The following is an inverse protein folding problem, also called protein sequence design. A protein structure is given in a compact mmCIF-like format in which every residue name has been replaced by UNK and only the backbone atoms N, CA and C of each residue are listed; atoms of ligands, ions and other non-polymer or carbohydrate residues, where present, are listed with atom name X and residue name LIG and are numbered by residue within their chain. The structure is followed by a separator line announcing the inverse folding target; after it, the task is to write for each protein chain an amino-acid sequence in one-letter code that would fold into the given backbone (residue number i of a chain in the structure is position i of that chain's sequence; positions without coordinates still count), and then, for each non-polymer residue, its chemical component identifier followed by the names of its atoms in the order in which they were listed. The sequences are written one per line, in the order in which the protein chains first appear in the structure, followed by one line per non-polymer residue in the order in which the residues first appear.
data_IF_877324495040
#
_entry.id   IF_877324495040
#
_cell.length_a   1.000
_cell.length_b   1.000
_cell.length_c   1.000
_cell.angle_alpha   90.00
_cell.angle_beta   90.00
_cell.angle_gamma   90.00
#
_symmetry.space_group_name_H-M   'P 1'
#
loop_
_entity.id
_entity.type
_entity.pdbx_description
1 polymer ?
#
# COMPACT_ATOMS: atom_id res chain seq x y z
N UNK A 1 18.98 28.34 2.26
CA UNK A 1 17.74 27.68 2.97
C UNK A 1 17.39 27.09 1.45
N UNK A 2 16.91 27.85 -0.05
CA UNK A 2 16.27 27.03 -0.50
C UNK A 2 17.13 26.39 -1.96
N UNK A 3 18.01 26.76 -1.62
CA UNK A 3 19.16 25.53 -2.67
C UNK A 3 19.94 24.81 -1.91
N UNK A 4 19.56 24.77 -0.41
CA UNK A 4 20.61 23.07 0.32
C UNK A 4 19.11 22.15 0.29
N UNK A 5 18.16 23.18 0.12
CA UNK A 5 16.38 22.16 0.52
C UNK A 5 16.80 21.13 -1.14
N UNK A 6 17.14 21.96 -2.23
CA UNK A 6 17.52 21.45 -3.69
C UNK A 6 18.59 20.48 -3.75
N UNK A 7 19.31 20.98 -3.12
CA UNK A 7 20.61 19.99 -2.92
C UNK A 7 20.08 18.42 -2.41
N UNK A 8 19.78 18.75 -1.41
CA UNK A 8 19.14 17.68 -0.23
C UNK A 8 18.09 16.33 -0.86
N UNK A 9 17.56 17.25 -1.91
CA UNK A 9 16.25 16.18 -2.73
C UNK A 9 17.19 15.54 -3.96
N UNK A 10 18.05 16.42 -4.05
CA UNK A 10 18.85 16.00 -5.63
C UNK A 10 19.76 14.90 -4.79
N UNK A 11 20.41 14.48 -4.08
CA UNK A 11 20.83 13.32 -3.49
C UNK A 11 20.17 12.53 -3.36
N UNK A 12 19.33 12.57 -2.71
CA UNK A 12 18.45 11.71 -2.10
C UNK A 12 18.01 11.03 -3.27
N UNK A 13 17.28 11.59 -4.58
CA UNK A 13 16.93 11.32 -5.89
C UNK A 13 18.26 10.34 -6.67
N UNK A 14 19.73 10.68 -6.23
CA UNK A 14 20.85 10.12 -6.94
C UNK A 14 20.78 9.01 -5.88
N UNK A 15 21.02 8.79 -4.92
CA UNK A 15 21.31 7.71 -4.26
C UNK A 15 20.39 6.68 -4.10
N UNK A 16 18.70 6.87 -4.94
CA UNK A 16 17.88 5.95 -5.10
C UNK A 16 17.99 4.76 -6.30
N UNK A 17 19.35 5.69 -7.46
CA UNK A 17 19.86 4.15 -8.30
C UNK A 17 20.10 2.92 -7.82
N UNK A 18 19.21 1.85 -8.21
CA UNK A 18 19.66 0.72 -8.24
C UNK A 18 21.58 0.24 -8.17
N UNK A 19 21.88 -0.26 -7.41
CA UNK A 19 23.58 -0.45 -7.66
C UNK A 19 23.43 -2.10 -7.24
N UNK A 20 24.18 -2.88 -8.46
CA UNK A 20 24.83 -4.44 -7.71
C UNK A 20 25.62 -4.63 -7.04
N UNK A 21 24.11 -4.73 -5.62
CA UNK A 21 24.91 -5.03 -4.00
C UNK A 21 25.18 -6.23 -3.73
N UNK A 22 26.47 -6.95 -3.79
CA UNK A 22 26.73 -7.94 -3.34
C UNK A 22 26.46 -8.20 -1.54
N UNK A 23 25.54 -8.62 -1.14
CA UNK A 23 24.40 -8.34 -0.32
C UNK A 23 25.32 -8.88 0.98
N UNK A 24 26.12 -8.88 2.23
CA UNK A 24 26.40 -9.33 3.66
C UNK A 24 25.54 -10.04 4.28
N UNK A 25 24.64 -9.91 4.13
CA UNK A 25 23.55 -11.44 4.66
C UNK A 25 22.93 -12.38 4.01
N UNK A 26 23.37 -13.45 4.96
CA UNK A 26 22.76 -15.16 3.88
C UNK A 26 21.51 -15.13 3.36
N UNK A 27 20.98 -14.03 3.91
CA UNK A 27 19.03 -13.75 3.51
C UNK A 27 19.10 -13.19 2.03
N UNK A 28 19.95 -12.53 1.41
CA UNK A 28 19.95 -11.58 0.08
C UNK A 28 20.34 -12.88 -0.55
N UNK A 29 21.45 -13.76 -0.47
CA UNK A 29 22.12 -14.76 -1.48
C UNK A 29 21.14 -15.78 -1.34
N UNK A 30 20.21 -16.66 -0.50
CA UNK A 30 19.24 -16.82 -0.78
C UNK A 30 17.96 -16.42 -1.74
N UNK A 31 18.06 -15.66 -1.58
CA UNK A 31 16.66 -14.60 -2.62
C UNK A 31 17.48 -14.70 -3.90
N UNK A 32 18.74 -14.21 -4.65
CA UNK A 32 19.02 -14.19 -5.70
C UNK A 32 19.16 -15.61 -6.41
N UNK A 33 20.09 -16.78 -5.38
CA UNK A 33 20.34 -17.78 -5.79
C UNK A 33 18.67 -18.78 -6.14
N UNK A 34 18.05 -18.36 -5.79
CA UNK A 34 16.42 -19.15 -6.01
C UNK A 34 15.96 -18.59 -6.93
N UNK A 35 16.41 -17.74 -7.39
CA UNK A 35 15.85 -17.12 -8.94
C UNK A 35 16.23 -17.17 -10.28
N UNK A 36 17.61 -18.03 -9.97
CA UNK A 36 18.44 -18.34 -11.64
C UNK A 36 19.03 -19.80 -11.54
N UNK A 37 18.99 -20.51 -10.46
CA UNK A 37 19.63 -22.11 -10.13
C UNK A 37 18.44 -23.19 -10.98
N UNK A 38 18.74 -23.95 -12.10
CA UNK A 38 18.51 -25.19 -12.56
C UNK A 38 16.77 -25.09 -12.84
N UNK A 39 16.66 -24.09 -13.50
CA UNK A 39 14.99 -24.22 -14.31
C UNK A 39 13.52 -24.20 -13.60
N UNK A 40 13.71 -23.81 -12.04
CA UNK A 40 13.46 -24.07 -11.41
C UNK A 40 12.06 -22.78 -11.12
N UNK A 41 10.87 -23.86 -11.47
CA UNK A 41 9.54 -22.93 -11.45
C UNK A 41 9.39 -22.22 -9.68
N UNK A 42 9.93 -22.33 -9.08
CA UNK A 42 9.47 -22.51 -7.42
C UNK A 42 9.39 -20.82 -7.59
N UNK A 43 10.72 -19.92 -7.79
CA UNK A 43 10.71 -18.54 -8.27
C UNK A 43 9.17 -18.20 -8.90
N UNK A 44 8.38 -18.75 -9.93
CA UNK A 44 7.12 -18.74 -10.61
C UNK A 44 6.07 -18.74 -9.64
N UNK A 45 5.93 -17.64 -8.57
CA UNK A 45 5.31 -17.80 -7.55
C UNK A 45 5.03 -17.24 -6.17
N UNK A 46 6.38 -17.18 -5.83
CA UNK A 46 6.73 -16.48 -4.49
C UNK A 46 6.30 -14.55 -4.60
N UNK A 47 6.20 -14.33 -6.02
CA UNK A 47 5.45 -12.58 -5.80
C UNK A 47 4.25 -12.57 -5.52
N UNK A 48 3.59 -13.88 -6.00
CA UNK A 48 2.56 -14.20 -5.78
C UNK A 48 2.47 -14.09 -4.45
N UNK A 49 2.79 -14.86 -3.54
CA UNK A 49 2.80 -15.48 -2.37
C UNK A 49 2.94 -14.34 -1.38
N UNK A 50 4.05 -13.38 -2.01
CA UNK A 50 4.03 -11.83 -1.49
C UNK A 50 2.99 -10.90 -1.13
N UNK A 51 2.57 -10.99 -2.67
CA UNK A 51 1.46 -10.19 -2.95
C UNK A 51 -0.14 -10.52 -2.49
N UNK A 52 -0.21 -11.87 -1.97
CA UNK A 52 -0.87 -12.54 -1.24
C UNK A 52 -1.08 -11.79 0.19
N UNK A 53 0.20 -12.35 0.71
CA UNK A 53 0.46 -11.78 2.20
C UNK A 53 0.78 -10.02 2.40
N UNK A 54 0.62 -9.01 1.54
CA UNK A 54 0.57 -8.51 1.28
C UNK A 54 -1.01 -7.86 1.10
N UNK A 55 -2.09 -8.38 0.60
CA UNK A 55 -3.14 -8.03 0.03
C UNK A 55 -4.17 -7.94 1.92
N UNK A 56 -3.40 -8.91 2.30
CA UNK A 56 -4.47 -9.42 3.10
C UNK A 56 -4.73 -8.21 4.28
N UNK A 57 -3.82 -7.56 5.02
CA UNK A 57 -4.37 -6.54 5.47
C UNK A 57 -4.89 -5.31 5.14
N UNK A 58 -4.70 -5.19 3.71
CA UNK A 58 -5.66 -4.01 3.30
C UNK A 58 -6.58 -4.44 3.19
N UNK A 59 -7.35 -5.75 2.89
CA UNK A 59 -8.97 -6.37 2.56
C UNK A 59 -9.25 -6.32 3.92
N UNK A 60 -8.81 -6.80 4.91
CA UNK A 60 -9.08 -6.65 6.38
C UNK A 60 -9.49 -5.16 6.67
N UNK A 61 -8.64 -4.20 6.79
CA UNK A 61 -8.41 -2.53 6.76
C UNK A 61 -10.19 -2.14 5.95
N UNK A 62 -10.37 -2.54 4.83
CA UNK A 62 -11.60 -2.08 3.85
C UNK A 62 -12.70 -2.75 4.50
N UNK A 63 -12.51 -4.22 4.89
CA UNK A 63 -14.14 -4.87 5.52
C UNK A 63 -14.28 -4.24 7.05
N UNK A 64 -13.14 -3.87 7.80
CA UNK A 64 -13.66 -3.44 9.01
C UNK A 64 -14.22 -1.89 8.62
N UNK A 65 -13.49 -1.22 7.59
CA UNK A 65 -14.43 0.54 7.52
C UNK A 65 -15.96 0.27 6.73
N UNK A 66 -15.85 -0.52 5.49
CA UNK A 66 -17.12 -1.26 5.46
C UNK A 66 -18.03 -1.08 6.40
N UNK A 67 -17.90 -2.13 7.93
CA UNK A 67 -18.72 -2.48 8.52
C UNK A 67 -18.77 -0.97 9.36
N UNK A 68 -17.59 -0.36 10.20
CA UNK A 68 -17.82 0.82 11.03
C UNK A 68 -19.02 1.68 10.44
N UNK A 69 -18.36 1.70 8.95
CA UNK A 69 -19.76 2.78 8.14
C UNK A 69 -21.00 2.57 8.17
N UNK A 70 -21.08 1.53 7.84
CA UNK A 70 -22.83 0.67 7.62
C UNK A 70 -23.70 0.91 8.87
N UNK A 71 -22.36 0.65 10.08
CA UNK A 71 -22.96 0.80 11.41
C UNK A 71 -23.50 2.00 12.07
N UNK A 72 -22.43 2.74 12.25
CA UNK A 72 -22.32 4.17 12.57
C UNK A 72 -23.06 5.25 11.67
N UNK A 73 -22.96 5.27 10.32
CA UNK A 73 -23.99 6.22 9.48
C UNK A 73 -25.48 6.15 9.41
N UNK A 74 -26.23 6.46 10.95
CA UNK A 74 -27.31 6.50 10.89
C UNK A 74 -28.12 7.37 9.49
N UNK A 75 -29.36 6.74 9.39
CA UNK A 75 -29.75 7.30 8.28
C UNK A 75 -30.93 8.13 8.78
N UNK A 76 -30.38 9.30 8.30
CA UNK A 76 -31.67 10.78 8.85
C UNK A 76 -32.46 10.72 7.82
N UNK A 77 -33.97 9.45 8.43
CA UNK A 77 -34.91 9.84 7.99
C UNK A 77 -35.47 11.36 8.01
N UNK A 78 -35.20 11.57 6.89
CA UNK A 78 -36.04 13.80 6.94
C UNK A 78 -37.58 13.32 6.81
N UNK A 79 -38.36 13.49 7.96
CA UNK A 79 -39.85 13.60 8.00
C UNK A 79 -39.83 14.49 7.06
N UNK A 80 -40.59 14.81 6.41
CA UNK A 80 -40.94 15.60 5.73
C UNK A 80 -42.71 16.10 6.40
N UNK A 81 -42.07 16.91 7.54
CA UNK A 81 -43.22 17.31 8.22
C UNK A 81 -43.39 18.74 7.40
N UNK A 82 -45.13 18.28 7.03
CA UNK A 82 -45.87 19.30 6.13
C UNK A 82 -46.35 20.57 6.25
N UNK A 83 -44.84 21.35 6.80
CA UNK A 83 -44.69 22.57 7.58
C UNK A 83 -44.86 23.78 5.71
N UNK A 84 -46.20 24.28 5.70
CA UNK A 84 -46.63 25.16 4.66
C UNK A 84 -45.07 26.22 4.73
N UNK A 85 -44.09 26.38 3.34
CA UNK A 85 -43.26 27.13 3.37
C UNK A 85 -43.79 28.17 3.26
N UNK A 86 -43.97 29.32 3.98
CA UNK A 86 -44.10 30.74 3.80
C UNK A 86 -42.99 31.54 3.15
N UNK A 87 -42.90 31.55 2.07
CA UNK A 87 -42.15 32.56 1.27
C UNK A 87 -43.22 34.01 1.28
N UNK A 88 -42.48 35.07 2.04
CA UNK A 88 -42.71 36.34 2.05
C UNK A 88 -42.75 37.09 0.64
#
# INVERSE_FOLDING_TARGET
MRFLGILMVAATLFAAVPNDTKAQCAMCTLTAENATEHGNTQGKGLNKGILFLLAIPYLAAVGIGVLWYKKYRSKKTVNVDNDPIVLN
#
